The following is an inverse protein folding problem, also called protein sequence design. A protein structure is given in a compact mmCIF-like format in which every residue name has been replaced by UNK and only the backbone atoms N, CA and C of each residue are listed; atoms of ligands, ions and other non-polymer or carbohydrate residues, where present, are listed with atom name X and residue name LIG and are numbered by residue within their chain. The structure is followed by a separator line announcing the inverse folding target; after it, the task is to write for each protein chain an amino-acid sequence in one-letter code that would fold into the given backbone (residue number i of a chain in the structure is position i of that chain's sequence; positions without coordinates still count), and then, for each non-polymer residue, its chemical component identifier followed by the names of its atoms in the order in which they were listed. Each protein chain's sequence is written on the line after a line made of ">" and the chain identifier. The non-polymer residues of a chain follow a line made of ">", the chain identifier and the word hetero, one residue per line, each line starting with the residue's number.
data_IF_671387488103
#
_entry.id   IF_671387488103
#
_cell.length_a   1.000
_cell.length_b   1.000
_cell.length_c   1.000
_cell.angle_alpha   90.00
_cell.angle_beta   90.00
_cell.angle_gamma   90.00
#
_symmetry.space_group_name_H-M   'P 1'
#
loop_
_entity.id
_entity.type
_entity.pdbx_description
1 polymer ?
#
# COMPACT_ATOMS: atom_id res chain seq x y z
N UNK A 1 -12.80 19.63 -3.35
CA UNK A 1 -10.94 20.07 -3.11
C UNK A 1 -10.17 19.33 -4.08
N UNK A 2 -9.44 20.30 -4.15
CA UNK A 2 -8.72 19.25 -5.55
C UNK A 2 -7.21 19.44 -4.75
N UNK A 3 -7.00 18.05 -4.26
CA UNK A 3 -5.62 17.26 -3.54
C UNK A 3 -4.84 16.97 -4.14
N UNK A 4 -3.76 17.15 -4.53
CA UNK A 4 -2.43 16.37 -5.06
C UNK A 4 -2.25 14.80 -5.43
N UNK A 5 -3.36 14.04 -5.01
CA UNK A 5 -3.30 12.40 -5.36
C UNK A 5 -2.78 12.01 -6.26
N UNK A 6 -1.62 10.82 -6.29
CA UNK A 6 -1.85 10.43 -7.17
C UNK A 6 -2.06 8.42 -7.06
N UNK A 7 -1.18 8.09 -7.69
CA UNK A 7 -1.66 6.76 -7.54
C UNK A 7 -0.39 5.72 -7.37
N UNK A 8 -0.23 4.67 -6.37
CA UNK A 8 0.79 3.77 -6.45
C UNK A 8 0.08 2.53 -6.77
N UNK A 9 0.59 2.17 -7.97
CA UNK A 9 -0.28 0.62 -8.32
C UNK A 9 0.69 -0.05 -8.19
N UNK A 10 0.08 -1.91 -7.33
CA UNK A 10 0.97 -2.77 -7.09
C UNK A 10 0.41 -4.06 -7.38
N UNK A 11 1.34 -5.21 -7.48
CA UNK A 11 0.56 -6.33 -8.11
C UNK A 11 0.92 -7.14 -7.41
N UNK A 12 0.51 -8.41 -7.15
CA UNK A 12 0.52 -9.86 -6.63
C UNK A 12 0.09 -11.12 -7.33
N UNK A 13 1.28 -12.38 -7.15
CA UNK A 13 0.47 -13.36 -8.20
C UNK A 13 0.94 -14.41 -6.80
N UNK A 14 -0.50 -15.18 -6.44
CA UNK A 14 0.08 -16.62 -5.56
C UNK A 14 1.06 -18.29 -6.25
N UNK A 15 1.54 -18.28 -6.03
CA UNK A 15 2.06 -19.76 -6.31
C UNK A 15 1.64 -20.61 -5.48
N UNK A 16 1.45 -22.06 -6.33
CA UNK A 16 1.38 -23.44 -5.58
C UNK A 16 2.48 -23.80 -4.89
N UNK A 17 2.85 -23.56 -3.36
CA UNK A 17 4.13 -24.32 -2.65
C UNK A 17 4.67 -25.30 -3.54
N UNK A 18 5.91 -24.99 -3.59
CA UNK A 18 6.65 -26.64 -3.76
C UNK A 18 6.88 -27.60 -2.37
N UNK A 19 7.35 -28.67 -2.97
CA UNK A 19 7.64 -30.07 -1.97
C UNK A 19 8.52 -29.74 -1.01
N UNK A 20 9.55 -29.02 -1.15
CA UNK A 20 10.71 -28.51 -0.36
C UNK A 20 10.07 -27.38 0.68
N UNK A 21 11.11 -27.14 2.21
CA UNK A 21 11.13 -26.52 3.18
C UNK A 21 10.13 -24.96 2.59
N UNK A 22 9.47 -25.26 3.67
CA UNK A 22 8.41 -24.16 3.91
C UNK A 22 8.63 -23.03 3.99
N UNK A 23 7.87 -21.99 3.81
CA UNK A 23 8.17 -20.65 4.13
C UNK A 23 7.32 -20.05 5.54
N UNK A 24 8.16 -20.01 6.58
CA UNK A 24 7.47 -19.43 8.38
C UNK A 24 6.92 -18.26 7.88
N UNK A 25 7.96 -17.18 7.06
CA UNK A 25 7.76 -15.81 7.40
C UNK A 25 7.88 -14.88 5.85
N UNK A 26 7.60 -14.14 6.10
CA UNK A 26 7.91 -13.29 4.80
C UNK A 26 9.39 -12.98 4.33
N UNK A 27 9.75 -12.69 3.34
CA UNK A 27 11.41 -12.54 2.59
C UNK A 27 11.04 -11.55 1.98
N UNK A 28 11.90 -10.40 2.17
CA UNK A 28 11.97 -9.42 1.15
C UNK A 28 13.45 -9.28 0.61
N UNK A 29 13.45 -9.57 -1.04
CA UNK A 29 14.22 -9.46 -2.06
C UNK A 29 14.83 -7.78 -2.01
N UNK A 30 15.90 -7.44 -1.45
CA UNK A 30 15.86 -5.72 -1.72
C UNK A 30 17.07 -6.12 -3.26
N UNK A 31 17.17 -6.56 -3.44
CA UNK A 31 18.13 -6.66 -4.63
C UNK A 31 16.78 -6.78 -5.87
N UNK A 32 15.96 -7.53 -5.59
CA UNK A 32 15.03 -7.51 -6.84
C UNK A 32 13.77 -7.06 -6.57
N UNK A 33 13.81 -6.47 -5.66
CA UNK A 33 12.20 -5.20 -5.46
C UNK A 33 11.21 -5.91 -4.94
N UNK A 34 11.08 -7.16 -4.14
CA UNK A 34 10.14 -8.14 -4.50
C UNK A 34 9.70 -8.75 -3.13
N UNK A 35 8.72 -8.88 -2.63
CA UNK A 35 8.46 -9.83 -1.59
C UNK A 35 7.76 -11.45 -1.85
N UNK A 36 8.60 -12.13 -1.16
CA UNK A 36 7.93 -13.61 -0.76
C UNK A 36 7.00 -13.80 0.26
N UNK A 37 6.09 -14.18 0.97
CA UNK A 37 4.93 -14.10 1.89
C UNK A 37 4.37 -15.99 1.90
N UNK A 38 4.50 -16.26 2.75
CA UNK A 38 3.44 -17.59 3.15
C UNK A 38 2.30 -17.00 3.07
N UNK A 39 1.01 -17.27 2.53
CA UNK A 39 -0.31 -16.96 2.21
C UNK A 39 -1.11 -18.09 3.02
N UNK A 40 -2.74 -18.14 3.33
CA UNK A 40 -3.19 -19.39 3.56
C UNK A 40 -3.90 -19.66 2.38
N UNK A 41 -3.40 -18.91 1.29
CA UNK A 41 -3.55 -19.20 -0.25
C UNK A 41 -2.77 -20.01 -1.22
N UNK A 42 -1.47 -19.67 -0.52
CA UNK A 42 0.10 -19.95 -1.31
C UNK A 42 0.88 -19.65 -0.92
N UNK A 43 2.06 -19.12 -1.66
CA UNK A 43 2.74 -17.80 -1.63
C UNK A 43 2.83 -16.99 -2.61
N UNK A 44 2.63 -15.71 -1.92
CA UNK A 44 2.20 -14.58 -2.35
C UNK A 44 3.78 -13.96 -3.00
N UNK A 45 3.71 -13.61 -4.08
CA UNK A 45 5.21 -12.85 -5.17
C UNK A 45 4.27 -11.45 -4.88
N UNK A 46 4.83 -10.35 -4.42
CA UNK A 46 4.60 -8.87 -4.53
C UNK A 46 5.61 -8.00 -5.42
N UNK A 47 5.19 -7.43 -6.27
CA UNK A 47 6.21 -6.94 -6.85
C UNK A 47 6.22 -5.56 -6.35
N UNK A 48 7.25 -4.55 -7.05
CA UNK A 48 7.31 -3.37 -6.37
C UNK A 48 6.22 -2.38 -6.54
N UNK A 49 6.10 -0.99 -7.26
CA UNK A 49 5.22 -0.05 -6.93
C UNK A 49 5.44 0.50 -9.06
N UNK A 50 4.38 0.86 -9.38
CA UNK A 50 4.16 1.60 -10.54
C UNK A 50 3.75 2.84 -10.60
N UNK A 51 4.27 3.99 -10.74
CA UNK A 51 3.48 4.75 -10.66
C UNK A 51 2.39 5.29 -12.05
N UNK A 52 1.08 5.05 -12.50
CA UNK A 52 0.73 5.70 -13.23
C UNK A 52 -1.21 5.63 -13.17
N UNK A 53 -1.58 6.78 -13.94
CA UNK A 53 -2.97 6.77 -13.61
C UNK A 53 -3.87 5.87 -13.21
N UNK A 54 -4.84 6.11 -12.28
CA UNK A 54 -6.07 5.03 -11.40
C UNK A 54 -5.88 3.65 -12.40
N UNK A 55 -6.43 4.20 -13.80
CA UNK A 55 -7.57 3.28 -14.60
C UNK A 55 -6.59 3.17 -15.76
N UNK A 56 -5.61 3.09 -16.03
CA UNK A 56 -4.12 3.21 -17.10
C UNK A 56 -4.65 1.43 -17.11
N UNK A 57 -4.26 1.02 -17.84
CA UNK A 57 -3.85 -0.58 -18.68
C UNK A 57 -2.75 -1.16 -17.74
N UNK A 58 -3.14 -2.26 -17.19
CA UNK A 58 -2.28 -3.54 -16.46
C UNK A 58 -0.98 -3.51 -17.54
N UNK A 59 0.50 -3.28 -15.99
CA UNK A 59 1.77 -3.95 -16.36
C UNK A 59 2.54 -4.49 -16.07
N UNK A 60 2.30 -5.85 -16.38
CA UNK A 60 2.34 -6.77 -15.36
C UNK A 60 4.26 -7.47 -15.44
N UNK A 61 4.67 -6.89 -16.16
CA UNK A 61 6.16 -7.21 -16.55
C UNK A 61 6.84 -6.87 -15.12
N UNK A 62 6.72 -6.19 -14.67
CA UNK A 62 7.96 -6.36 -13.00
C UNK A 62 6.90 -7.83 -12.15
N UNK A 63 5.69 -8.04 -11.90
CA UNK A 63 5.49 -9.10 -11.08
C UNK A 63 5.82 -10.02 -12.03
N UNK A 64 5.87 -10.39 -13.25
CA UNK A 64 6.16 -11.75 -13.81
C UNK A 64 7.75 -11.80 -13.54
N UNK A 65 8.94 -11.03 -13.80
CA UNK A 65 9.95 -10.36 -13.77
C UNK A 65 10.43 -11.28 -12.06
N UNK A 66 9.67 -10.47 -10.86
CA UNK A 66 9.67 -11.17 -9.78
C UNK A 66 9.42 -12.62 -9.32
N UNK A 67 8.17 -12.81 -10.28
CA UNK A 67 7.90 -14.78 -10.16
C UNK A 67 8.89 -15.51 -10.47
N UNK A 68 9.72 -15.15 -11.76
CA UNK A 68 10.53 -15.48 -12.52
C UNK A 68 12.12 -15.29 -11.35
N UNK A 69 12.35 -14.56 -10.32
CA UNK A 69 13.20 -14.38 -9.76
C UNK A 69 13.08 -14.73 -8.14
N UNK A 70 12.21 -15.24 -8.08
CA UNK A 70 11.47 -15.76 -6.71
C UNK A 70 11.71 -17.53 -6.69
N UNK A 71 11.19 -17.57 -7.72
CA UNK A 71 11.35 -19.20 -8.29
C UNK A 71 12.87 -19.88 -8.16
N UNK A 72 14.05 -19.30 -8.31
CA UNK A 72 15.67 -18.79 -8.18
C UNK A 72 15.58 -19.40 -6.71
N UNK A 73 15.22 -18.60 -6.07
CA UNK A 73 15.44 -18.30 -4.42
C UNK A 73 14.47 -19.72 -3.68
N UNK A 74 13.13 -19.84 -4.28
CA UNK A 74 12.36 -20.91 -2.87
C UNK A 74 11.25 -21.59 -4.64
N UNK A 75 11.49 -22.96 -3.69
CA UNK A 75 10.44 -24.27 -4.43
C UNK A 75 8.67 -23.71 -4.57
N UNK A 76 8.34 -23.57 -5.42
CA UNK A 76 7.15 -23.23 -6.20
C UNK A 76 7.12 -23.51 -7.48
N UNK A 77 5.45 -24.15 -7.81
CA UNK A 77 4.95 -24.53 -8.61
C UNK A 77 3.89 -23.54 -9.34
N UNK A 78 2.98 -23.66 -10.11
CA UNK A 78 2.42 -23.23 -10.67
C UNK A 78 1.59 -21.94 -10.06
N UNK A 79 1.07 -21.01 -11.28
CA UNK A 79 0.70 -20.11 -10.55
C UNK A 79 -0.84 -20.49 -10.05
N UNK A 80 -1.60 -19.74 -9.00
CA UNK A 80 -2.86 -20.02 -8.69
C UNK A 80 -4.20 -19.37 -9.43
N UNK A 81 -3.70 -17.81 -9.77
CA UNK A 81 -4.41 -17.26 -10.49
C UNK A 81 -3.63 -17.01 -11.86
N UNK A 82 -4.81 -16.69 -13.05
CA UNK A 82 -4.36 -16.83 -14.61
C UNK A 82 -3.72 -15.66 -14.67
N UNK A 83 -3.97 -14.32 -13.76
CA UNK A 83 -3.66 -12.90 -13.65
C UNK A 83 -3.67 -12.56 -12.33
N UNK A 84 -2.25 -11.68 -12.31
CA UNK A 84 -2.28 -10.79 -11.31
C UNK A 84 -2.66 -9.83 -10.26
N UNK A 85 -3.10 -9.74 -9.64
CA UNK A 85 -4.17 -9.04 -8.81
C UNK A 85 -3.16 -7.66 -8.64
N UNK A 86 -4.22 -6.19 -9.07
CA UNK A 86 -3.94 -5.22 -9.24
C UNK A 86 -4.34 -3.90 -8.03
N UNK A 87 -3.70 -3.50 -7.16
CA UNK A 87 -4.10 -2.47 -6.17
C UNK A 87 -3.66 -1.41 -6.25
N UNK A 88 -4.79 -0.49 -6.01
CA UNK A 88 -4.78 1.11 -6.47
C UNK A 88 -4.50 1.99 -4.81
N UNK A 89 -2.99 2.24 -4.71
CA UNK A 89 -2.63 3.41 -3.57
C UNK A 89 -3.05 4.50 -3.67
N UNK A 90 -4.13 4.99 -3.03
CA UNK A 90 -3.48 6.59 -2.99
C UNK A 90 -2.72 7.00 -1.99
N UNK A 91 -2.01 7.83 -2.89
CA UNK A 91 -0.65 8.54 -2.38
C UNK A 91 -0.36 10.07 -2.93
N UNK A 92 -0.18 10.78 -1.83
CA UNK A 92 -0.17 12.32 -1.91
C UNK A 92 1.68 12.65 -1.95
N UNK A 93 1.27 13.80 -3.02
CA UNK A 93 2.98 14.17 -3.66
C UNK A 93 3.83 13.84 -2.70
N UNK A 94 3.89 14.86 -1.30
CA UNK A 94 4.43 14.65 -0.37
C UNK A 94 4.49 13.12 0.57
N UNK A 95 3.99 12.28 0.12
CA UNK A 95 3.90 10.76 1.15
C UNK A 95 3.41 10.73 2.18
N UNK A 96 2.97 12.17 3.12
CA UNK A 96 2.27 12.20 4.09
C UNK A 96 0.67 11.81 4.20
N UNK A 97 0.08 11.41 4.90
CA UNK A 97 -1.50 11.12 4.75
C UNK A 97 -2.12 12.81 5.04
N UNK A 98 -3.65 12.59 4.81
CA UNK A 98 -4.10 13.94 5.02
C UNK A 98 -5.05 13.57 6.39
N UNK A 99 -4.61 14.31 6.86
CA UNK A 99 -5.51 14.40 8.49
C UNK A 99 -6.20 15.63 9.23
N UNK A 100 -7.39 15.69 9.50
CA UNK A 100 -7.77 16.68 10.24
C UNK A 100 -9.14 17.29 9.17
N UNK A 101 -9.36 18.54 10.17
CA UNK A 101 -11.08 19.01 9.77
C UNK A 101 -10.56 19.76 8.13
N UNK A 102 -11.65 19.55 7.04
CA UNK A 102 -11.73 20.36 5.85
C UNK A 102 -11.84 21.97 6.22
N UNK A 103 -11.16 22.48 5.84
CA UNK A 103 -10.99 23.91 5.83
C UNK A 103 -11.80 24.77 5.07
N UNK A 104 -12.62 24.81 4.40
CA UNK A 104 -13.77 24.99 3.70
C UNK A 104 -15.07 24.38 3.89
N UNK A 105 -14.99 23.25 4.97
CA UNK A 105 -16.74 22.51 5.21
C UNK A 105 -16.68 22.00 6.67
N UNK A 106 -17.75 22.83 7.78
CA UNK A 106 -17.98 22.58 8.95
C UNK A 106 -18.42 21.12 8.86
N UNK A 107 -17.83 20.41 9.60
CA UNK A 107 -18.08 18.92 10.42
C UNK A 107 -17.95 17.93 9.20
N UNK A 108 -17.02 18.42 8.08
CA UNK A 108 -15.94 17.49 7.38
C UNK A 108 -14.93 17.53 7.72
N UNK A 109 -14.40 15.82 7.55
CA UNK A 109 -12.83 15.69 8.35
C UNK A 109 -12.45 14.21 7.17
N UNK A 110 -11.31 15.06 6.52
CA UNK A 110 -10.21 13.74 6.31
C UNK A 110 -9.14 12.79 6.95
N UNK A 111 -9.19 11.74 6.25
CA UNK A 111 -8.14 10.61 6.66
C UNK A 111 -7.81 9.95 5.82
N UNK A 112 -7.02 9.94 4.65
CA UNK A 112 -6.44 9.13 3.72
C UNK A 112 -5.45 9.63 3.27
N UNK A 113 -4.86 8.60 2.27
CA UNK A 113 -3.44 9.30 1.31
C UNK A 113 -2.64 8.57 2.25
N UNK A 114 -2.87 7.25 2.98
CA UNK A 114 -1.54 6.45 3.74
C UNK A 114 -1.10 5.81 2.87
N UNK A 115 -0.98 5.88 1.66
CA UNK A 115 -0.06 4.82 0.56
C UNK A 115 -0.14 3.35 0.86
N UNK A 116 0.88 2.26 0.71
CA UNK A 116 0.95 1.14 1.53
C UNK A 116 1.31 0.82 2.60
N UNK A 117 1.25 2.48 4.11
CA UNK A 117 1.39 1.69 5.45
C UNK A 117 -0.31 2.09 6.05
N UNK A 118 -0.86 2.15 5.02
CA UNK A 118 -2.26 2.43 6.18
C UNK A 118 -2.86 1.82 7.40
N UNK A 119 -2.07 0.23 6.80
CA UNK A 119 -3.18 -0.56 7.76
C UNK A 119 -2.38 -0.63 9.28
N UNK A 120 -0.85 -0.21 9.17
CA UNK A 120 0.01 -0.21 10.62
C UNK A 120 -0.13 1.53 10.99
N UNK A 121 -0.53 2.66 9.80
CA UNK A 121 -0.74 3.74 10.69
C UNK A 121 -2.58 3.82 10.82
N UNK A 122 -3.03 3.24 10.55
CA UNK A 122 -4.95 3.44 11.07
C UNK A 122 -5.09 3.78 12.13
N UNK A 123 -4.61 2.80 13.48
CA UNK A 123 -4.96 2.95 14.50
C UNK A 123 -3.85 4.21 15.24
N UNK A 124 -3.10 4.94 14.63
CA UNK A 124 -2.29 6.14 15.55
C UNK A 124 -3.22 7.48 14.74
N UNK A 125 -4.09 7.17 13.33
CA UNK A 125 -4.46 8.15 12.51
C UNK A 125 -5.86 8.33 13.46
N UNK A 126 -6.49 7.47 13.73
CA UNK A 126 -8.26 6.91 14.49
C UNK A 126 -7.70 7.98 15.70
N UNK A 127 -6.45 7.94 16.53
CA UNK A 127 -6.95 8.52 17.95
C UNK A 127 -6.60 9.66 17.45
N UNK A 128 -5.80 10.43 16.61
CA UNK A 128 -5.97 11.98 16.43
C UNK A 128 -6.71 12.41 15.07
N UNK A 129 -7.90 11.58 14.96
CA UNK A 129 -8.73 12.63 14.49
C UNK A 129 -9.73 12.27 15.47
N UNK A 130 -9.98 11.43 16.12
CA UNK A 130 -10.77 11.05 16.94
C UNK A 130 -10.84 12.18 18.33
N UNK A 131 -9.45 13.10 18.36
CA UNK A 131 -9.23 13.60 19.75
C UNK A 131 -9.11 15.22 19.30
N UNK A 132 -9.20 15.43 17.96
CA UNK A 132 -9.61 16.26 17.39
C UNK A 132 -10.93 16.77 16.65
N UNK A 133 -11.74 15.66 16.85
CA UNK A 133 -13.37 15.52 16.83
C UNK A 133 -13.49 15.95 18.14
N UNK A 134 -13.15 15.64 18.97
CA UNK A 134 -13.81 15.88 20.71
C UNK A 134 -13.36 16.96 21.39
N UNK A 135 -12.02 17.71 20.13
CA UNK A 135 -11.75 19.42 20.83
C UNK A 135 -10.77 19.14 21.57
N UNK A 136 -10.15 17.61 22.09
CA UNK A 136 -8.99 17.38 22.57
C UNK A 136 -7.59 17.56 21.87
N UNK A 137 -6.15 17.50 22.71
CA UNK A 137 -5.46 17.04 22.73
C UNK A 137 -4.92 16.62 21.31
N UNK A 138 -4.57 16.05 20.25
CA UNK A 138 -3.76 14.70 19.31
C UNK A 138 -2.78 14.32 20.43
N UNK A 139 -2.27 13.16 20.20
CA UNK A 139 -1.14 12.09 20.89
C UNK A 139 0.00 12.71 20.02
N UNK A 140 0.07 13.35 18.87
CA UNK A 140 0.66 13.67 17.72
C UNK A 140 0.28 15.02 17.29
N UNK A 141 1.58 15.75 17.18
CA UNK A 141 1.28 16.91 15.93
C UNK A 141 0.76 16.77 14.63
N UNK A 142 -0.04 17.40 14.37
CA UNK A 142 -0.73 16.55 12.86
C UNK A 142 -1.15 17.90 12.27
N UNK A 143 0.03 18.81 12.60
CA UNK A 143 0.21 20.18 11.51
C UNK A 143 0.78 19.39 9.96
N UNK A 144 1.97 19.12 9.95
CA UNK A 144 2.16 18.54 9.07
C UNK A 144 1.11 17.84 8.03
N UNK A 145 -0.06 16.97 8.85
CA UNK A 145 -1.08 16.49 8.08
C UNK A 145 -2.01 17.26 7.52
N UNK A 146 -2.32 18.29 7.69
CA UNK A 146 -3.10 19.18 7.74
C UNK A 146 -3.42 19.48 5.64
N UNK A 147 -4.98 19.25 5.47
CA UNK A 147 -5.22 19.46 3.80
C UNK A 147 -4.79 20.82 3.31
N UNK A 148 -4.44 21.58 3.85
CA UNK A 148 -4.51 23.29 4.07
C UNK A 148 -3.01 23.50 3.77
N UNK A 149 -2.10 22.77 4.42
CA UNK A 149 -0.21 22.43 3.52
C UNK A 149 -0.50 22.42 1.73
N UNK A 150 -1.40 22.30 0.92
CA UNK A 150 -1.74 22.21 -0.42
C UNK A 150 -1.95 23.65 -0.44
N UNK A 151 -1.80 24.19 -1.15
CA UNK A 151 -2.99 25.40 -1.76
C UNK A 151 -4.20 24.72 -2.96
N UNK A 152 -5.43 24.66 -1.37
CA UNK A 152 -6.34 24.34 -1.64
C UNK A 152 -7.59 25.59 -1.66
#
# INVERSE_FOLDING_TARGET
>A
YDLPLGWERGYHLHLTPGDGPQLKRAVNDVEGGFVIAPMQQGVRITSGVEIADRDAPPDERQVRRSVEMARQAHDMKGEIEPEPWLGRRPTMVDSLPVLGPAPRHRGLWFNFGHQHVGLSMGPGSALAITAMVDGTLPPIDTTAFRADRFSI
#
